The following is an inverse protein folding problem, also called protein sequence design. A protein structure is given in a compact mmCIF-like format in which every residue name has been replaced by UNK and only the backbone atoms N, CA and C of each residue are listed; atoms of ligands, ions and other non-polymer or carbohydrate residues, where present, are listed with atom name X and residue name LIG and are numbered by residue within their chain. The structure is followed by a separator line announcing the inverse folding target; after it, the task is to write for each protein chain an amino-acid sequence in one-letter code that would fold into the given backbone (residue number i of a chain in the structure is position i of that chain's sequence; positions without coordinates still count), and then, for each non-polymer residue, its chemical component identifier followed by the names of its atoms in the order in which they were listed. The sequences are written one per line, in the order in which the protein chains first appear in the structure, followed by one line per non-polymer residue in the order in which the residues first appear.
data_IF_641540527640
#
_entry.id   IF_641540527640
#
_cell.length_a   1.000
_cell.length_b   1.000
_cell.length_c   1.000
_cell.angle_alpha   90.00
_cell.angle_beta   90.00
_cell.angle_gamma   90.00
#
_symmetry.space_group_name_H-M   'P 1'
#
loop_
_entity.id
_entity.type
_entity.pdbx_description
1 polymer ?
#
# COMPACT_ATOMS: atom_id res chain seq x y z
N UNK A 1 17.09 9.58 -9.90
CA UNK A 1 16.26 10.01 -8.92
C UNK A 1 16.32 9.95 -6.96
N UNK A 2 16.55 11.19 -6.50
CA UNK A 2 16.97 11.24 -5.04
C UNK A 2 16.15 9.49 -4.30
N UNK A 3 14.98 9.29 -4.39
CA UNK A 3 14.40 8.10 -3.96
C UNK A 3 14.96 6.83 -4.14
N UNK A 4 15.65 6.42 -5.46
CA UNK A 4 16.58 4.96 -5.39
C UNK A 4 17.40 5.19 -4.52
N UNK A 5 18.57 6.53 -4.11
CA UNK A 5 19.88 6.60 -3.05
C UNK A 5 19.05 6.12 -1.98
N UNK A 6 17.95 6.47 -1.38
CA UNK A 6 17.14 6.31 -0.12
C UNK A 6 16.75 5.00 -0.21
N UNK A 7 16.22 4.68 -1.12
CA UNK A 7 15.81 2.89 -1.31
C UNK A 7 17.11 1.97 -1.30
N UNK A 8 18.29 2.24 -1.88
CA UNK A 8 19.26 1.62 -1.86
C UNK A 8 20.38 1.78 0.05
N UNK A 9 19.99 2.98 0.43
CA UNK A 9 20.15 2.92 1.54
C UNK A 9 19.58 2.21 2.60
N UNK A 10 18.49 2.12 2.27
CA UNK A 10 17.36 0.94 3.47
C UNK A 10 18.06 -0.31 3.11
N UNK A 11 17.87 -0.97 1.96
CA UNK A 11 18.39 -2.09 1.33
C UNK A 11 19.81 -2.55 2.20
N UNK A 12 20.25 -1.54 2.30
CA UNK A 12 22.29 -2.05 3.07
C UNK A 12 22.19 -1.87 4.53
N UNK A 13 20.75 -1.15 4.69
CA UNK A 13 20.85 -1.03 6.28
C UNK A 13 19.99 -2.51 6.71
N UNK A 14 19.09 -3.60 6.01
CA UNK A 14 18.21 -4.44 5.69
C UNK A 14 19.63 -5.47 5.57
N UNK A 15 20.62 -5.24 4.62
CA UNK A 15 21.77 -6.26 4.51
C UNK A 15 22.93 -6.53 5.64
N UNK A 16 23.05 -5.25 6.31
CA UNK A 16 23.56 -5.41 7.52
C UNK A 16 23.16 -6.24 9.05
N UNK A 17 22.04 -5.52 8.85
CA UNK A 17 21.14 -6.63 9.80
C UNK A 17 21.19 -8.01 10.04
N UNK A 18 20.94 -8.57 8.33
CA UNK A 18 21.47 -9.71 8.02
C UNK A 18 22.56 -10.02 8.43
N UNK A 19 23.64 -9.34 8.34
CA UNK A 19 25.01 -9.81 8.69
C UNK A 19 24.99 -10.10 10.00
N UNK A 20 24.72 -9.26 11.02
CA UNK A 20 24.54 -9.22 12.42
C UNK A 20 23.33 -10.38 12.94
N UNK A 21 22.82 -11.06 11.85
CA UNK A 21 21.63 -12.09 12.71
C UNK A 21 22.80 -12.82 13.78
N UNK A 22 22.18 -13.53 14.42
CA UNK A 22 22.47 -14.93 15.16
C UNK A 22 22.81 -15.84 14.61
N UNK A 23 22.19 -16.35 13.47
CA UNK A 23 22.62 -16.93 12.86
C UNK A 23 23.39 -16.91 11.39
N UNK A 24 24.00 -15.95 11.05
CA UNK A 24 24.89 -15.55 10.67
C UNK A 24 26.84 -15.29 11.45
N UNK A 25 26.73 -15.25 12.90
CA UNK A 25 27.42 -15.77 14.09
C UNK A 25 27.16 -16.63 14.35
N UNK A 26 26.76 -17.83 14.06
CA UNK A 26 26.85 -19.00 14.10
C UNK A 26 26.35 -19.44 15.72
N UNK A 27 25.08 -19.24 15.78
CA UNK A 27 25.04 -19.74 17.51
C UNK A 27 23.93 -21.22 17.43
N UNK A 28 25.53 -22.14 17.22
CA UNK A 28 25.44 -23.92 17.83
C UNK A 28 24.19 -24.07 18.54
N UNK A 29 23.13 -24.77 17.74
CA UNK A 29 22.10 -25.44 18.53
C UNK A 29 23.31 -26.73 19.29
N UNK A 30 22.72 -27.15 20.76
CA UNK A 30 23.10 -27.83 21.12
C UNK A 30 23.36 -29.61 20.98
N UNK A 31 22.76 -29.42 19.65
CA UNK A 31 22.76 -30.82 18.97
C UNK A 31 24.18 -30.79 17.66
N UNK A 32 24.28 -29.65 17.58
CA UNK A 32 25.82 -29.64 16.69
C UNK A 32 24.81 -29.32 15.06
N UNK A 33 23.92 -29.18 14.97
CA UNK A 33 23.03 -29.01 13.66
C UNK A 33 22.63 -27.45 13.80
N UNK A 34 23.12 -26.95 12.38
CA UNK A 34 23.07 -25.13 12.21
C UNK A 34 21.63 -25.24 11.77
N UNK A 35 20.92 -24.62 12.66
CA UNK A 35 19.39 -24.35 11.70
C UNK A 35 19.27 -23.87 10.30
N UNK A 36 18.20 -24.55 9.85
CA UNK A 36 17.90 -23.88 8.38
C UNK A 36 17.86 -22.38 8.18
N UNK A 37 18.91 -22.00 7.47
CA UNK A 37 19.29 -20.09 7.43
C UNK A 37 17.86 -19.80 6.49
N UNK A 38 17.32 -20.53 6.09
CA UNK A 38 16.40 -20.43 4.77
C UNK A 38 15.03 -20.08 5.27
N UNK A 39 14.52 -20.88 6.19
CA UNK A 39 13.38 -20.33 7.20
C UNK A 39 13.08 -19.36 7.74
N UNK A 40 14.68 -18.92 8.65
CA UNK A 40 14.47 -17.59 9.10
C UNK A 40 14.71 -16.28 7.85
N UNK A 41 15.81 -16.09 6.96
CA UNK A 41 15.20 -15.26 6.26
C UNK A 41 13.81 -15.10 4.90
N UNK A 42 13.78 -15.70 5.40
CA UNK A 42 11.62 -15.88 4.69
C UNK A 42 10.73 -15.25 5.90
N UNK A 43 11.27 -15.91 6.72
CA UNK A 43 10.17 -15.22 7.79
C UNK A 43 10.71 -13.42 8.44
N UNK A 44 11.95 -13.00 8.20
CA UNK A 44 12.38 -11.72 7.97
C UNK A 44 11.49 -11.16 6.48
N UNK A 45 12.11 -11.19 5.84
CA UNK A 45 11.57 -11.04 4.49
C UNK A 45 10.05 -10.86 4.12
N UNK A 46 8.88 -11.66 4.82
CA UNK A 46 7.64 -11.65 5.12
C UNK A 46 7.24 -10.78 6.15
N UNK A 47 8.09 -10.33 7.83
CA UNK A 47 7.86 -9.50 8.41
C UNK A 47 7.85 -7.78 7.97
N UNK A 48 9.22 -8.00 7.32
CA UNK A 48 9.56 -6.72 6.63
C UNK A 48 8.83 -6.05 5.86
N UNK A 49 8.33 -6.95 4.70
CA UNK A 49 7.35 -6.67 3.72
C UNK A 49 5.97 -6.23 4.34
N UNK A 50 5.31 -6.94 5.12
CA UNK A 50 4.07 -7.00 5.52
C UNK A 50 4.11 -5.55 6.42
N UNK A 51 5.24 -5.98 7.81
CA UNK A 51 5.52 -4.31 7.97
C UNK A 51 4.90 -2.99 7.26
N UNK A 52 5.93 -3.08 6.30
CA UNK A 52 5.72 -1.83 5.14
C UNK A 52 4.55 -2.00 4.48
N UNK A 53 4.27 -2.80 3.79
CA UNK A 53 2.92 -3.14 3.15
C UNK A 53 1.56 -1.90 4.58
N UNK A 54 1.74 -2.87 5.71
CA UNK A 54 0.58 -2.56 6.73
C UNK A 54 1.19 -0.75 7.26
N UNK A 55 2.34 -0.16 7.15
CA UNK A 55 2.60 0.77 8.11
C UNK A 55 2.04 2.32 6.46
N UNK A 56 2.62 1.47 5.50
CA UNK A 56 2.75 3.00 4.56
C UNK A 56 1.17 2.68 4.11
N UNK A 57 0.33 1.33 4.21
CA UNK A 57 -1.52 1.70 3.78
C UNK A 57 -1.98 2.26 4.70
N UNK A 58 -1.53 2.20 6.45
CA UNK A 58 -2.57 3.15 7.43
C UNK A 58 -2.08 4.50 7.39
N UNK A 59 -0.61 4.94 7.16
CA UNK A 59 -0.21 6.04 6.94
C UNK A 59 -1.04 6.92 5.40
N UNK A 60 -1.06 6.46 4.72
CA UNK A 60 -1.32 6.76 3.17
C UNK A 60 -2.50 7.34 3.49
N UNK A 61 -3.42 6.18 3.85
CA UNK A 61 -5.04 6.56 3.36
C UNK A 61 -5.46 7.11 4.23
N UNK A 62 -4.89 6.77 6.08
CA UNK A 62 -6.22 7.48 7.14
C UNK A 62 -5.14 8.91 7.67
N UNK A 63 -3.90 9.09 7.13
CA UNK A 63 -3.34 10.14 8.07
C UNK A 63 -2.98 11.32 6.56
N UNK A 64 -1.90 11.18 6.16
CA UNK A 64 -1.07 11.72 4.89
C UNK A 64 -2.71 12.33 3.62
N UNK A 65 -3.26 10.96 3.35
CA UNK A 65 -4.01 11.69 2.26
C UNK A 65 -4.88 12.66 2.90
N UNK A 66 -5.39 12.93 4.32
CA UNK A 66 -6.39 13.52 4.81
C UNK A 66 -5.48 14.96 5.06
N UNK A 67 -4.42 14.94 6.15
CA UNK A 67 -3.60 16.18 5.82
C UNK A 67 -3.48 16.70 4.90
N UNK A 68 -2.80 16.08 3.62
CA UNK A 68 -2.45 16.58 2.43
C UNK A 68 -4.34 17.19 1.68
N UNK A 69 -5.02 16.73 1.69
CA UNK A 69 -6.20 17.11 1.25
C UNK A 69 -6.59 18.30 2.33
N UNK A 70 -6.81 18.49 3.26
CA UNK A 70 -7.08 19.34 4.06
C UNK A 70 -6.12 21.31 4.23
N UNK A 71 -5.09 20.22 3.83
CA UNK A 71 -4.16 21.48 3.36
C UNK A 71 -3.42 22.21 2.17
N UNK A 72 -3.59 21.64 1.18
CA UNK A 72 -3.12 21.89 0.21
C UNK A 72 -4.14 22.26 -1.09
N UNK A 73 -3.95 22.82 -1.93
CA UNK A 73 -4.35 23.91 -2.98
C UNK A 73 -5.42 22.49 -3.78
N UNK A 74 -6.53 22.02 -4.40
CA UNK A 74 -6.89 21.34 -4.78
C UNK A 74 -5.94 20.33 -6.36
N UNK A 75 -5.67 21.66 -7.13
CA UNK A 75 -5.22 21.38 -8.01
C UNK A 75 -3.60 20.38 -7.57
N UNK A 76 -2.82 21.37 -6.69
CA UNK A 76 -2.12 20.87 -5.94
C UNK A 76 -1.86 19.50 -5.53
N UNK A 77 -3.06 19.58 -5.12
CA UNK A 77 -3.34 17.92 -4.28
C UNK A 77 -3.17 16.94 -5.30
N UNK A 78 -3.85 17.09 -6.43
CA UNK A 78 -4.35 16.10 -7.50
C UNK A 78 -2.90 16.14 -8.13
N UNK A 79 -2.21 17.08 -8.33
CA UNK A 79 -1.30 16.04 -8.87
C UNK A 79 -0.20 16.13 -8.23
N UNK A 80 -0.01 16.26 -6.71
CA UNK A 80 0.87 15.29 -6.26
C UNK A 80 0.63 13.99 -5.83
N UNK A 81 -1.08 13.44 -5.61
CA UNK A 81 -1.15 11.95 -5.55
C UNK A 81 -1.36 11.50 -7.04
N UNK A 82 -1.10 12.15 -8.19
CA UNK A 82 -0.76 11.50 -9.62
C UNK A 82 0.55 11.07 -9.68
N UNK A 83 1.12 11.41 -8.55
CA UNK A 83 3.21 11.04 -8.68
C UNK A 83 2.88 9.88 -7.64
N UNK A 84 2.42 10.01 -6.30
CA UNK A 84 2.24 9.63 -4.65
C UNK A 84 1.87 7.91 -4.91
N UNK A 85 0.56 7.88 -5.74
CA UNK A 85 -0.27 6.81 -5.75
C UNK A 85 -0.12 5.94 -6.51
N UNK A 86 1.06 6.20 -7.46
CA UNK A 86 2.01 4.62 -8.25
C UNK A 86 2.67 3.98 -7.55
N UNK A 87 3.51 5.39 -6.86
CA UNK A 87 4.93 4.30 -6.24
C UNK A 87 4.51 3.85 -4.82
N UNK A 88 3.10 4.50 -4.54
CA UNK A 88 2.58 3.89 -3.40
C UNK A 88 2.28 2.40 -3.68
N UNK A 89 1.14 2.47 -4.80
CA UNK A 89 0.74 0.83 -4.65
C UNK A 89 1.90 -0.04 -5.42
N UNK A 90 2.92 0.62 -6.28
CA UNK A 90 3.78 -0.37 -6.55
C UNK A 90 4.65 -1.02 -5.07
N UNK A 91 5.14 -0.30 -4.33
CA UNK A 91 5.86 -0.81 -3.38
C UNK A 91 4.69 -1.81 -2.32
N UNK A 92 3.69 -1.25 -2.07
CA UNK A 92 2.58 -1.91 -1.40
C UNK A 92 2.47 -3.53 -2.22
N UNK A 93 2.06 -3.17 -3.50
CA UNK A 93 1.93 -4.39 -4.52
C UNK A 93 3.04 -5.09 -3.96
N UNK A 94 4.47 -5.04 -4.24
CA UNK A 94 5.95 -5.76 -4.26
C UNK A 94 5.76 -6.39 -2.93
N UNK A 95 5.60 -5.42 -1.71
CA UNK A 95 5.58 -5.91 -0.45
C UNK A 95 4.59 -7.02 -0.34
N UNK A 96 3.54 -6.73 -0.46
CA UNK A 96 2.50 -8.17 -0.83
C UNK A 96 3.06 -9.39 -1.32
N UNK A 97 3.27 -9.41 -2.88
CA UNK A 97 3.93 -10.37 -3.61
C UNK A 97 4.76 -11.26 -2.78
N UNK A 98 6.00 -10.56 -2.00
CA UNK A 98 6.59 -11.42 -1.41
C UNK A 98 6.38 -11.74 -0.12
N UNK A 99 5.52 -11.36 0.64
CA UNK A 99 4.50 -12.03 2.17
C UNK A 99 4.00 -13.05 1.56
N UNK A 100 3.17 -13.13 0.44
CA UNK A 100 2.28 -13.67 0.00
C UNK A 100 3.27 -15.16 -0.64
N UNK A 101 4.67 -14.81 -1.01
CA UNK A 101 5.25 -15.99 -1.76
C UNK A 101 6.22 -16.26 -0.22
N UNK A 102 6.41 -15.98 0.54
CA UNK A 102 6.94 -16.12 1.93
C UNK A 102 6.01 -17.43 2.64
N UNK A 103 5.52 -16.73 2.70
CA UNK A 103 3.85 -17.12 3.87
C UNK A 103 3.70 -18.77 3.06
N UNK A 104 3.63 -18.75 1.43
CA UNK A 104 3.02 -19.67 1.58
C UNK A 104 3.77 -20.65 1.33
N UNK A 105 5.47 -20.66 0.67
CA UNK A 105 6.05 -21.26 0.92
C UNK A 105 6.80 -21.99 2.31
N UNK A 106 6.09 -21.10 3.29
CA UNK A 106 6.25 -21.77 5.23
C UNK A 106 5.50 -22.48 5.14
N UNK A 107 3.80 -22.23 4.59
CA UNK A 107 2.92 -22.87 5.00
C UNK A 107 2.38 -23.38 3.48
N UNK A 108 2.79 -24.96 3.18
CA UNK A 108 2.61 -25.42 1.83
C UNK A 108 0.73 -25.69 1.60
N UNK A 109 0.24 -25.53 1.37
CA UNK A 109 -1.03 -26.11 1.54
C UNK A 109 -1.66 -27.21 1.46
N UNK A 110 -0.93 -28.66 1.39
CA UNK A 110 -1.22 -29.90 1.37
C UNK A 110 -1.56 -30.18 3.58
N UNK A 111 -0.29 -29.47 3.69
CA UNK A 111 -0.15 -29.59 5.35
C UNK A 111 -0.34 -28.38 6.27
N UNK A 112 -0.80 -27.00 5.56
CA UNK A 112 -1.28 -26.13 6.11
C UNK A 112 -2.39 -26.32 6.87
N UNK A 113 -2.53 -25.86 8.10
CA UNK A 113 -4.28 -25.62 8.51
C UNK A 113 -4.61 -24.62 7.97
N UNK A 114 -6.61 -24.82 8.62
CA UNK A 114 -6.92 -24.11 8.10
C UNK A 114 -7.10 -22.56 8.32
N UNK A 115 -6.97 -21.98 9.16
CA UNK A 115 -6.55 -20.29 10.16
C UNK A 115 -5.43 -20.29 8.48
N UNK A 116 -4.18 -20.96 8.37
CA UNK A 116 -2.98 -20.39 7.56
C UNK A 116 -3.79 -20.34 6.03
N UNK A 117 -4.64 -21.09 5.03
CA UNK A 117 -5.26 -21.27 4.46
C UNK A 117 -5.94 -19.94 4.40
N UNK A 118 -7.02 -19.37 5.11
CA UNK A 118 -7.52 -17.88 5.44
C UNK A 118 -6.59 -16.92 5.20
N UNK A 119 -5.34 -16.96 6.07
CA UNK A 119 -4.22 -16.05 6.17
C UNK A 119 -3.51 -15.80 4.47
N UNK A 120 -3.48 -16.96 4.32
CA UNK A 120 -3.36 -16.76 2.37
C UNK A 120 -3.88 -16.39 1.91
N UNK A 121 -5.16 -16.46 2.02
CA UNK A 121 -6.56 -15.80 1.10
C UNK A 121 -6.41 -14.39 1.40
N UNK A 122 -6.40 -13.83 2.89
CA UNK A 122 -6.46 -12.99 2.52
C UNK A 122 -5.20 -11.89 2.06
N UNK A 123 -3.88 -12.56 2.53
CA UNK A 123 -2.58 -11.67 1.91
C UNK A 123 -2.79 -11.82 -0.12
N UNK A 124 -3.09 -12.64 -0.62
CA UNK A 124 -3.99 -12.79 -1.96
C UNK A 124 -4.87 -11.64 -2.19
N UNK A 125 -5.56 -11.68 -1.31
CA UNK A 125 -6.93 -11.01 -1.65
C UNK A 125 -6.29 -9.11 -1.00
N UNK A 126 -5.21 -9.23 -0.15
CA UNK A 126 -4.30 -7.44 0.02
C UNK A 126 -3.54 -7.08 -1.58
N UNK A 127 -2.91 -8.67 -2.07
CA UNK A 127 -2.02 -8.41 -3.41
C UNK A 127 -3.22 -7.75 -4.26
N UNK A 128 -4.66 -8.35 -4.88
CA UNK A 128 -4.83 -8.30 -5.60
C UNK A 128 -5.34 -6.62 -6.15
N UNK A 129 -6.03 -6.29 -4.70
CA UNK A 129 -6.15 -4.97 -4.34
C UNK A 129 -5.60 -3.83 -4.73
N UNK A 130 -4.29 -4.01 -4.61
CA UNK A 130 -2.68 -3.07 -4.76
C UNK A 130 -3.21 -3.35 -6.21
N UNK A 131 -2.65 -4.13 -6.92
CA UNK A 131 -2.78 -4.25 -8.23
C UNK A 131 -3.95 -4.28 -9.21
N UNK A 132 -4.90 -3.54 -8.84
CA UNK A 132 -6.05 -3.34 -9.60
C UNK A 132 -6.17 -1.93 -9.16
N UNK A 133 -5.90 -1.14 -8.16
CA UNK A 133 -5.36 -0.09 -8.20
C UNK A 133 -4.49 0.58 -8.82
N UNK A 134 -2.99 -0.26 -8.86
CA UNK A 134 -1.94 0.10 -9.39
C UNK A 134 -2.36 0.14 -10.76
N UNK A 135 -2.84 -0.14 -11.37
CA UNK A 135 -2.71 -0.98 -13.12
C UNK A 135 -4.63 -0.51 -14.05
N UNK A 136 -5.54 -0.42 -12.63
CA UNK A 136 -6.77 0.27 -13.18
C UNK A 136 -6.75 0.88 -12.44
N UNK A 137 -7.14 1.28 -11.43
CA UNK A 137 -8.08 2.68 -11.13
C UNK A 137 -7.20 3.56 -10.52
N UNK A 138 -6.06 3.64 -10.85
CA UNK A 138 -5.09 4.56 -10.59
C UNK A 138 -4.76 5.33 -11.66
N UNK A 139 -4.37 4.82 -12.79
CA UNK A 139 -4.65 5.27 -14.26
C UNK A 139 -5.50 5.98 -14.20
N UNK A 140 -7.15 5.43 -14.26
CA UNK A 140 -8.20 6.11 -14.45
C UNK A 140 -8.18 7.13 -13.80
N UNK A 141 -8.22 6.93 -12.64
CA UNK A 141 -8.20 8.29 -11.29
C UNK A 141 -7.80 9.59 -11.65
N UNK A 142 -6.37 9.07 -12.30
CA UNK A 142 -5.19 10.27 -12.77
C UNK A 142 -5.84 10.68 -14.00
N UNK A 143 -6.86 10.41 -15.03
CA UNK A 143 -7.19 10.70 -16.11
C UNK A 143 -8.03 11.92 -15.68
N UNK A 144 -8.55 10.99 -15.18
CA UNK A 144 -10.58 11.88 -14.77
C UNK A 144 -10.02 12.98 -13.75
N UNK A 145 -8.96 12.62 -13.04
CA UNK A 145 -8.47 14.24 -12.14
C UNK A 145 -7.82 15.69 -13.42
N UNK A 146 -7.06 14.80 -14.32
CA UNK A 146 -6.64 15.73 -15.23
C UNK A 146 -7.65 16.63 -16.14
N UNK A 147 -8.95 16.23 -16.18
CA UNK A 147 -10.13 16.19 -17.24
C UNK A 147 -10.96 17.32 -16.56
N UNK A 148 -10.76 16.86 -14.79
CA UNK A 148 -12.10 17.77 -14.37
C UNK A 148 -11.10 19.51 -14.19
N UNK A 149 -9.94 19.09 -13.48
CA UNK A 149 -8.86 20.28 -13.97
C UNK A 149 -9.25 21.01 -14.63
N UNK A 150 -9.04 21.22 -16.04
CA UNK A 150 -9.27 21.55 -17.12
C UNK A 150 -10.53 22.11 -16.93
N UNK A 151 -11.51 21.33 -16.66
CA UNK A 151 -13.11 22.14 -16.45
C UNK A 151 -13.34 23.32 -15.53
N UNK A 152 -12.35 22.88 -14.20
CA UNK A 152 -12.02 23.82 -13.05
C UNK A 152 -11.08 24.74 -13.16
N UNK A 153 -10.28 24.97 -14.41
CA UNK A 153 -9.60 26.06 -14.65
C UNK A 153 -10.60 27.11 -15.68
N UNK A 154 -11.07 26.58 -16.44
CA UNK A 154 -12.49 27.53 -17.16
C UNK A 154 -13.33 28.37 -16.04
N UNK A 155 -13.63 27.70 -15.21
CA UNK A 155 -14.53 28.27 -14.20
C UNK A 155 -13.63 29.49 -13.28
N UNK A 156 -12.25 29.07 -13.42
CA UNK A 156 -11.64 29.75 -12.12
C UNK A 156 -11.70 29.28 -10.94
N UNK A 157 -11.98 28.44 -10.73
CA UNK A 157 -11.62 27.32 -9.07
C UNK A 157 -10.65 26.14 -9.57
N UNK A 158 -10.20 25.86 -8.37
CA UNK A 158 -9.12 24.68 -8.15
C UNK A 158 -8.04 25.09 -7.21
N UNK A 159 -7.67 26.06 -7.20
CA UNK A 159 -6.75 26.66 -6.04
C UNK A 159 -7.14 26.92 -4.45
N UNK A 160 -7.97 26.55 -4.42
CA UNK A 160 -8.64 26.25 -2.81
C UNK A 160 -8.41 25.59 -2.18
N UNK A 161 -8.57 25.37 -0.86
CA UNK A 161 -8.31 24.51 -0.39
C UNK A 161 -9.57 23.73 0.01
N UNK A 162 -9.93 22.01 -0.22
CA UNK A 162 -10.78 21.46 0.14
C UNK A 162 -12.27 21.50 -0.72
N UNK A 163 -12.98 21.47 -0.51
CA UNK A 163 -14.48 21.44 -1.69
C UNK A 163 -15.41 22.57 -2.13
N UNK A 164 -15.30 23.58 -1.24
CA UNK A 164 -16.30 24.35 -0.90
C UNK A 164 -16.44 25.05 -2.42
N UNK A 165 -15.58 25.73 -3.15
CA UNK A 165 -16.26 26.56 -4.50
C UNK A 165 -16.61 25.81 -4.95
N UNK A 166 -15.48 24.24 -5.54
CA UNK A 166 -16.14 23.38 -6.48
C UNK A 166 -17.93 22.58 -6.47
N UNK A 167 -18.01 22.61 -5.60
CA UNK A 167 -19.38 22.30 -5.00
C UNK A 167 -20.47 23.33 -5.50
N UNK A 168 -20.17 24.54 -4.52
CA UNK A 168 -21.04 25.66 -5.39
C UNK A 168 -20.96 26.14 -6.75
N UNK A 169 -19.29 25.85 -7.94
CA UNK A 169 -19.69 25.80 -9.29
C UNK A 169 -20.87 24.71 -10.03
N UNK A 170 -20.80 23.41 -9.32
CA UNK A 170 -21.07 22.51 -9.79
C UNK A 170 -22.68 22.06 -9.66
N UNK A 171 -23.46 23.63 -8.68
CA UNK A 171 -24.81 23.40 -8.54
C UNK A 171 -25.07 23.90 -10.28
N UNK A 172 -24.34 24.92 -10.73
CA UNK A 172 -24.77 25.83 -11.86
C UNK A 172 -24.20 25.27 -13.23
N UNK A 173 -23.09 24.24 -13.13
CA UNK A 173 -22.74 24.17 -14.13
C UNK A 173 -22.89 22.62 -14.55
N UNK A 174 -23.52 22.04 -15.19
CA UNK A 174 -23.99 20.14 -15.40
C UNK A 174 -22.18 19.80 -15.89
N UNK A 175 -21.65 20.24 -16.85
CA UNK A 175 -20.13 19.84 -17.13
C UNK A 175 -19.53 19.62 -15.82
N UNK A 176 -19.53 20.11 -15.28
CA UNK A 176 -18.58 19.79 -13.69
C UNK A 176 -19.17 19.29 -12.71
N UNK A 177 -20.51 19.42 -12.63
CA UNK A 177 -21.34 18.41 -11.94
C UNK A 177 -21.19 17.05 -12.39
N UNK A 178 -21.62 16.34 -13.59
CA UNK A 178 -21.40 15.75 -14.35
C UNK A 178 -20.06 14.58 -14.07
N UNK A 179 -18.69 15.60 -14.58
CA UNK A 179 -17.08 15.43 -14.31
C UNK A 179 -17.23 14.88 -12.63
N UNK A 180 -17.51 15.65 -11.33
CA UNK A 180 -17.57 15.23 -10.41
C UNK A 180 -18.36 13.93 -9.99
N UNK A 181 -19.31 13.58 -10.55
CA UNK A 181 -20.12 12.53 -10.33
C UNK A 181 -18.97 10.73 -10.63
N UNK A 182 -18.32 11.60 -12.12
CA UNK A 182 -17.61 10.52 -12.70
C UNK A 182 -16.07 9.94 -11.77
N UNK A 183 -15.10 10.80 -11.47
CA UNK A 183 -14.77 11.15 -11.05
C UNK A 183 -14.59 10.63 -9.64
N UNK A 184 -15.63 10.86 -8.66
CA UNK A 184 -16.03 10.38 -7.56
C UNK A 184 -16.59 8.97 -7.46
N UNK A 185 -16.70 8.32 -7.98
CA UNK A 185 -17.08 6.74 -8.70
C UNK A 185 -16.16 6.56 -8.77
N UNK A 186 -14.94 6.32 -9.88
CA UNK A 186 -13.53 6.21 -9.77
C UNK A 186 -12.66 5.70 -8.29
N UNK A 187 -12.62 7.02 -7.92
CA UNK A 187 -12.10 7.61 -6.77
C UNK A 187 -12.19 6.74 -5.49
N UNK A 188 -13.80 6.31 -5.54
CA UNK A 188 -14.53 5.64 -4.46
C UNK A 188 -14.15 4.21 -4.84
N UNK A 189 -14.21 3.87 -5.39
CA UNK A 189 -13.65 2.17 -5.99
C UNK A 189 -12.31 2.02 -5.89
N UNK A 190 -11.82 3.10 -6.39
CA UNK A 190 -10.31 2.59 -5.59
C UNK A 190 -9.46 2.69 -3.97
N UNK A 191 -10.52 3.63 -3.53
CA UNK A 191 -10.22 3.91 -2.35
C UNK A 191 -10.89 2.91 -1.15
N UNK A 192 -12.00 2.47 -1.72
CA UNK A 192 -12.97 0.77 -0.95
C UNK A 192 -11.47 -0.09 -1.56
N UNK A 193 -11.13 -0.15 -2.62
CA UNK A 193 -10.01 -1.47 -2.91
C UNK A 193 -8.53 -1.28 -1.91
N UNK A 194 -8.30 -0.36 -1.74
CA UNK A 194 -7.39 0.42 -0.98
C UNK A 194 -7.59 -0.10 0.40
N UNK A 195 -9.03 0.33 0.88
CA UNK A 195 -9.21 -0.17 2.16
C UNK A 195 -9.75 -1.47 2.43
N UNK A 196 -10.18 -2.51 1.45
CA UNK A 196 -9.89 -3.77 1.49
C UNK A 196 -9.04 -4.65 1.75
N UNK A 197 -8.08 -3.95 1.32
CA UNK A 197 -6.64 -4.20 0.85
C UNK A 197 -5.84 -4.28 2.45
N UNK A 198 -6.21 -2.92 3.27
CA UNK A 198 -5.37 -2.80 4.32
C UNK A 198 -6.41 -3.35 5.35
N UNK A 199 -7.87 -3.66 5.28
CA UNK A 199 -8.27 -4.94 6.05
C UNK A 199 -7.82 -6.31 5.81
N UNK A 200 -7.22 -6.97 4.96
CA UNK A 200 -7.03 -7.89 5.05
C UNK A 200 -5.53 -8.29 5.41
N UNK A 201 -5.13 -6.88 5.52
CA UNK A 201 -3.11 -7.02 6.07
C UNK A 201 -3.28 -6.76 7.36
N UNK A 202 -4.48 -6.08 8.31
CA UNK A 202 -5.08 -5.93 9.32
C UNK A 202 -5.26 -7.91 10.09
N UNK A 203 -5.93 -8.03 9.16
CA UNK A 203 -6.83 -9.50 9.59
C UNK A 203 -5.41 -10.44 9.64
N UNK A 204 -4.90 -9.78 8.89
CA UNK A 204 -3.24 -10.78 9.12
C UNK A 204 -2.32 -10.28 10.15
N UNK A 205 -2.06 -9.12 10.92
CA UNK A 205 -1.62 -8.71 11.30
C UNK A 205 -1.28 -9.17 13.08
N UNK A 206 -3.25 -9.63 13.05
CA UNK A 206 -3.77 -10.02 14.19
C UNK A 206 -3.77 -11.86 14.42
N UNK A 207 -3.62 -12.97 13.40
CA UNK A 207 -3.18 -13.71 13.05
C UNK A 207 -1.50 -14.16 13.38
N UNK A 208 -0.53 -12.96 12.84
CA UNK A 208 0.56 -12.62 13.25
C UNK A 208 0.99 -12.71 14.90
N UNK A 209 -0.37 -11.36 15.44
CA UNK A 209 0.29 -11.22 16.95
C UNK A 209 0.27 -12.69 17.76
N UNK A 210 -0.60 -13.19 17.45
CA UNK A 210 -1.18 -14.74 18.55
C UNK A 210 0.04 -16.02 17.86
N UNK A 211 1.07 -15.23 17.18
CA UNK A 211 2.67 -16.29 16.92
C UNK A 211 3.31 -15.44 17.48
N UNK A 212 3.52 -14.63 17.57
CA UNK A 212 4.76 -13.83 18.65
C UNK A 212 4.92 -14.15 19.95
N UNK A 213 6.09 -14.69 21.05
CA UNK A 213 6.17 -15.00 22.28
C UNK A 213 6.94 -13.41 22.46
N UNK A 214 6.69 -13.06 23.13
CA UNK A 214 7.95 -11.88 23.67
C UNK A 214 8.13 -12.35 24.43
#
# INVERSE_FOLDING_TARGET
MGWMSRFIAAVTFLAIGVIFSPETFGSTSSDGQQPPKLPTYLKLAHLLCFSTAFGAALWVTFIGGIIMFKNLPRHQFGNLQSKMFPAYFAMVGACCAITVACFGYLHPWKSASTAEKYQLGFLLSAFAFNLTNLFVFTPMTIEMMKQRHKIEREEKIGEEIGWSKNVEVAKVNPKLAAMNKKFGMIHGLSSLANIMSFGSLAIHSWYLAGKINL
#
